data_IF_281344116906
#
_entry.id   IF_281344116906
#
_cell.length_a   1.000
_cell.length_b   1.000
_cell.length_c   1.000
_cell.angle_alpha   90.00
_cell.angle_beta   90.00
_cell.angle_gamma   90.00
#
_symmetry.space_group_name_H-M   'P 1'
#
loop_
_entity.id
_entity.type
_entity.pdbx_description
1 polymer ?
#
# COMPACT_ATOMS: atom_id res chain seq x y z
N UNK A 1 -28.18 4.96 11.37
CA UNK A 1 -26.37 5.25 11.71
C UNK A 1 -26.73 4.52 13.58
N UNK A 2 -27.75 5.04 13.74
CA UNK A 2 -27.48 4.74 15.91
C UNK A 2 -27.93 3.52 15.85
N UNK A 3 -28.36 2.38 15.20
CA UNK A 3 -28.07 1.21 15.41
C UNK A 3 -26.96 0.39 14.94
N UNK A 4 -26.40 1.00 14.19
CA UNK A 4 -25.02 0.40 13.67
C UNK A 4 -23.82 1.02 14.29
N UNK A 5 -23.70 2.43 14.95
CA UNK A 5 -22.69 2.74 15.40
C UNK A 5 -21.95 2.19 16.83
N UNK A 6 -22.92 1.06 17.34
CA UNK A 6 -22.29 0.18 19.02
C UNK A 6 -21.87 -0.94 18.30
N UNK A 7 -21.96 -1.30 16.85
CA UNK A 7 -20.76 -2.35 16.29
C UNK A 7 -19.80 -1.83 15.94
N UNK A 8 -19.44 -0.50 15.25
CA UNK A 8 -18.41 0.47 14.90
C UNK A 8 -17.37 0.42 16.11
N UNK A 9 -17.94 1.22 16.98
CA UNK A 9 -17.79 1.54 18.42
C UNK A 9 -17.30 -0.04 18.74
N UNK A 10 -17.43 -1.34 19.01
CA UNK A 10 -16.47 -2.74 19.37
C UNK A 10 -15.47 -2.82 18.19
N UNK A 11 -15.85 -2.30 17.04
CA UNK A 11 -14.94 -2.65 15.74
C UNK A 11 -13.34 -1.53 16.76
N UNK A 12 -13.48 -0.44 16.67
CA UNK A 12 -12.77 0.52 17.46
C UNK A 12 -11.82 -0.02 18.39
N UNK A 13 -12.71 -0.66 19.72
CA UNK A 13 -12.54 -1.17 20.57
C UNK A 13 -10.98 -2.62 20.37
N UNK A 14 -11.85 -3.04 19.48
CA UNK A 14 -10.87 -4.29 19.10
C UNK A 14 -9.42 -4.34 18.43
N UNK A 15 -9.81 -2.63 17.56
CA UNK A 15 -8.70 -2.40 16.94
C UNK A 15 -7.43 -1.93 17.45
N UNK A 16 -8.38 -0.70 19.05
CA UNK A 16 -6.78 -0.27 20.17
C UNK A 16 -6.18 -1.50 20.54
N UNK A 17 -6.97 -2.83 21.33
CA UNK A 17 -6.27 -4.00 21.46
C UNK A 17 -5.58 -4.18 20.78
N UNK A 18 -5.41 -3.85 19.34
CA UNK A 18 -4.09 -4.87 18.68
C UNK A 18 -3.10 -3.09 18.01
N UNK A 19 -3.87 -1.99 18.59
CA UNK A 19 -1.86 -1.05 18.90
C UNK A 19 -2.86 -0.22 17.15
N UNK A 20 -4.27 -0.26 16.64
CA UNK A 20 -4.39 0.61 15.96
C UNK A 20 -5.67 1.56 16.01
N UNK A 21 -4.95 2.66 16.49
CA UNK A 21 -5.69 4.22 16.87
C UNK A 21 -7.47 4.60 16.25
N UNK A 22 -6.87 4.38 15.00
CA UNK A 22 -8.01 4.83 14.24
C UNK A 22 -8.62 3.73 13.15
N UNK A 23 -9.99 3.01 13.05
CA UNK A 23 -10.33 2.40 12.11
C UNK A 23 -10.53 3.15 10.68
N UNK A 24 -10.99 4.51 10.93
CA UNK A 24 -11.34 5.44 9.50
C UNK A 24 -10.78 5.90 9.15
N UNK A 25 -8.65 6.08 9.82
CA UNK A 25 -7.46 6.31 9.31
C UNK A 25 -6.70 5.35 8.46
N UNK A 26 -5.58 5.87 7.74
CA UNK A 26 -4.12 4.96 7.26
C UNK A 26 -4.79 3.76 6.92
N UNK A 27 -6.04 3.20 6.48
CA UNK A 27 -6.65 1.89 6.15
C UNK A 27 -6.71 0.89 8.00
N UNK A 28 -6.44 1.63 9.04
CA UNK A 28 -6.62 0.81 10.00
C UNK A 28 -7.68 -0.49 10.18
N UNK A 29 -9.02 -0.18 9.94
CA UNK A 29 -9.90 -1.06 9.93
C UNK A 29 -9.76 -2.36 8.82
N UNK A 30 -9.08 -1.92 7.88
CA UNK A 30 -8.07 -3.00 6.90
C UNK A 30 -7.36 -3.56 7.91
N UNK A 31 -6.21 -3.04 8.24
CA UNK A 31 -5.40 -3.88 8.83
C UNK A 31 -5.05 -4.68 9.97
N UNK A 32 -6.19 -3.87 10.79
CA UNK A 32 -6.57 -4.98 12.09
C UNK A 32 -7.26 -6.37 11.14
N UNK A 33 -8.00 -6.52 9.78
CA UNK A 33 -8.54 -7.93 9.45
C UNK A 33 -7.18 -9.07 9.15
N UNK A 34 -5.97 -8.00 8.37
CA UNK A 34 -4.64 -8.77 8.57
C UNK A 34 -3.88 -9.25 9.64
N UNK A 35 -4.13 -8.55 10.97
CA UNK A 35 -3.50 -9.14 11.64
C UNK A 35 -4.14 -9.92 12.36
N UNK A 36 -5.31 -10.35 12.61
CA UNK A 36 -6.38 -11.03 12.92
C UNK A 36 -6.41 -12.47 12.57
N UNK A 37 -6.20 -12.47 10.99
CA UNK A 37 -6.45 -13.31 10.03
C UNK A 37 -4.76 -14.29 10.50
N UNK A 38 -3.85 -13.52 10.71
CA UNK A 38 -2.19 -14.20 10.74
C UNK A 38 -1.52 -14.49 11.95
N UNK A 39 -2.13 -13.94 13.25
CA UNK A 39 -2.07 -13.83 14.02
C UNK A 39 -0.45 -12.74 14.38
N UNK A 40 -0.76 -11.35 13.85
CA UNK A 40 0.54 -10.97 13.77
C UNK A 40 0.00 -9.70 14.55
N UNK A 41 1.40 -8.75 15.08
CA UNK A 41 1.50 -8.04 16.51
C UNK A 41 2.18 -6.43 15.43
N UNK A 42 1.51 -5.52 15.36
CA UNK A 42 1.94 -4.16 15.11
C UNK A 42 2.88 -3.66 15.80
N UNK A 43 4.50 -3.58 15.18
CA UNK A 43 5.75 -2.82 15.62
C UNK A 43 5.31 -1.27 16.07
N UNK A 44 5.25 -0.85 17.21
CA UNK A 44 5.08 0.74 16.87
C UNK A 44 6.43 1.23 16.46
N UNK A 45 6.06 2.99 15.72
CA UNK A 45 7.02 3.42 15.27
C UNK A 45 6.89 3.38 13.52
N UNK A 46 7.99 4.89 13.18
CA UNK A 46 7.42 4.87 11.81
C UNK A 46 8.50 3.97 10.98
N UNK A 47 9.81 4.22 11.83
CA UNK A 47 11.11 4.00 11.22
C UNK A 47 11.25 2.12 11.24
N UNK A 48 10.83 1.46 11.71
CA UNK A 48 10.76 -0.35 12.24
C UNK A 48 10.05 -0.95 10.80
N UNK A 49 10.27 -2.36 11.30
CA UNK A 49 9.00 -2.97 9.78
C UNK A 49 7.44 -2.80 10.95
N UNK A 50 6.61 -3.31 9.92
CA UNK A 50 5.46 -2.45 9.99
C UNK A 50 4.91 -3.92 11.22
N UNK A 51 5.04 -5.68 11.41
CA UNK A 51 4.56 -6.28 12.44
C UNK A 51 5.54 -7.41 12.51
N UNK A 52 5.33 -8.17 13.89
CA UNK A 52 5.77 -9.17 13.85
C UNK A 52 5.17 -10.46 14.51
N UNK A 53 5.23 -11.98 14.13
CA UNK A 53 4.45 -12.79 14.96
C UNK A 53 5.36 -12.94 16.28
N UNK A 54 4.28 -14.33 16.43
CA UNK A 54 4.48 -15.11 17.31
C UNK A 54 6.27 -15.65 17.92
N UNK A 55 6.85 -15.88 16.39
CA UNK A 55 7.81 -16.44 16.48
C UNK A 55 8.82 -15.58 16.63
N UNK A 56 8.78 -14.31 16.19
CA UNK A 56 9.77 -12.97 16.41
C UNK A 56 9.77 -12.38 15.06
N UNK A 57 9.44 -13.01 13.91
CA UNK A 57 9.66 -12.60 12.64
C UNK A 57 8.82 -11.38 12.39
N UNK A 58 9.33 -10.60 12.02
CA UNK A 58 9.40 -9.16 11.77
C UNK A 58 8.81 -9.32 10.07
N UNK A 59 7.94 -8.33 9.53
CA UNK A 59 7.63 -8.62 8.23
C UNK A 59 7.51 -6.76 7.49
N UNK A 60 7.27 -6.80 6.56
CA UNK A 60 6.58 -4.84 6.13
C UNK A 60 5.33 -5.83 5.45
N UNK A 61 4.49 -5.05 5.72
CA UNK A 61 2.81 -4.89 5.62
C UNK A 61 2.62 -4.20 4.34
N UNK A 62 1.61 -4.36 3.30
CA UNK A 62 1.41 -3.62 2.09
C UNK A 62 0.09 -4.04 1.50
N UNK A 63 -0.97 -3.24 1.07
CA UNK A 63 -2.49 -3.28 0.97
C UNK A 63 -2.68 -2.69 -0.33
N UNK A 64 -4.12 -3.31 -0.91
CA UNK A 64 -4.38 -2.47 -2.42
C UNK A 64 -5.42 -2.87 -1.95
N UNK A 65 -6.21 -1.98 -2.92
CA UNK A 65 -7.74 -2.10 -2.88
C UNK A 65 -7.64 -2.58 -4.27
N UNK A 66 -8.05 -3.45 -4.98
CA UNK A 66 -8.04 -4.05 -6.45
C UNK A 66 -9.17 -3.59 -7.05
N UNK A 67 -10.40 -2.72 -6.26
CA UNK A 67 -10.98 -1.72 -7.27
C UNK A 67 -10.24 -0.53 -7.58
N UNK A 68 -9.15 0.04 -6.89
CA UNK A 68 -8.63 1.06 -7.34
C UNK A 68 -6.81 1.08 -8.13
N UNK A 69 -6.30 0.35 -7.98
CA UNK A 69 -4.86 0.26 -8.18
C UNK A 69 -4.89 -1.58 -8.45
N UNK A 70 -3.42 -1.57 -9.74
CA UNK A 70 -3.27 -2.79 -9.62
C UNK A 70 -1.29 -3.29 -9.18
N UNK A 71 -0.82 -2.07 -8.40
CA UNK A 71 0.47 -1.73 -7.91
C UNK A 71 0.51 -1.35 -6.31
N UNK A 72 1.21 -2.34 -6.13
CA UNK A 72 1.35 -1.65 -4.02
C UNK A 72 2.71 -0.62 -4.38
N UNK A 73 2.06 0.51 -3.40
CA UNK A 73 3.25 1.62 -2.92
C UNK A 73 4.44 0.57 -2.10
N UNK A 74 5.50 1.26 -2.34
CA UNK A 74 6.86 1.01 -1.32
C UNK A 74 6.91 2.05 -0.75
N UNK A 75 8.06 3.03 -0.91
CA UNK A 75 8.47 4.16 -0.40
C UNK A 75 9.22 5.37 -1.33
N UNK A 76 8.39 6.51 -0.70
CA UNK A 76 8.76 7.61 -1.57
C UNK A 76 9.63 8.21 -1.47
N UNK A 77 10.56 7.66 -0.66
CA UNK A 77 12.52 8.00 -1.18
C UNK A 77 13.22 6.88 -1.30
N UNK A 78 12.76 6.07 -2.03
CA UNK A 78 13.48 4.39 -2.22
C UNK A 78 15.09 4.91 -2.27
N UNK A 79 15.91 4.40 -1.60
CA UNK A 79 17.35 4.28 -1.84
C UNK A 79 18.09 3.10 -1.20
N UNK A 80 19.32 3.05 -1.31
CA UNK A 80 19.93 1.64 -0.55
C UNK A 80 19.94 1.67 0.96
N UNK A 81 19.69 2.57 1.72
CA UNK A 81 19.33 2.27 2.62
C UNK A 81 18.45 1.63 3.41
N UNK A 82 17.06 1.85 2.78
CA UNK A 82 15.73 1.49 2.74
C UNK A 82 15.57 0.26 2.14
N UNK A 83 16.13 -0.54 1.03
CA UNK A 83 16.37 -1.00 0.50
C UNK A 83 17.17 -2.36 1.27
N UNK A 84 18.48 -2.18 1.69
CA UNK A 84 18.85 -2.95 2.71
C UNK A 84 17.83 -3.36 4.07
N UNK A 85 17.39 -2.80 4.44
CA UNK A 85 16.30 -2.70 5.22
C UNK A 85 15.48 -3.93 4.90
N UNK A 86 14.42 -3.72 3.86
CA UNK A 86 13.58 -4.51 3.10
C UNK A 86 14.42 -5.82 2.39
N UNK A 87 15.50 -6.23 2.56
CA UNK A 87 16.01 -7.48 2.26
C UNK A 87 16.18 -7.99 3.49
N UNK A 88 16.06 -7.41 4.63
CA UNK A 88 15.91 -8.52 5.51
C UNK A 88 14.54 -9.09 6.07
N UNK A 89 13.63 -9.25 5.75
CA UNK A 89 12.35 -9.78 6.36
C UNK A 89 11.66 -9.75 4.92
N UNK A 90 10.62 -10.76 5.18
CA UNK A 90 9.21 -10.86 3.99
C UNK A 90 8.50 -10.48 3.58
N UNK A 91 7.85 -10.14 3.10
CA UNK A 91 6.45 -9.13 3.07
C UNK A 91 5.31 -9.79 2.29
N UNK A 92 4.02 -9.26 3.22
CA UNK A 92 3.06 -9.43 3.20
C UNK A 92 1.89 -8.63 2.37
N UNK A 93 1.39 -9.10 1.41
CA UNK A 93 0.74 -8.24 0.60
C UNK A 93 -0.76 -9.00 0.79
N UNK A 94 -1.47 -7.28 1.63
CA UNK A 94 -3.20 -7.89 1.64
C UNK A 94 -4.07 -7.48 0.32
N UNK A 95 -4.61 -8.14 -0.12
CA UNK A 95 -5.79 -7.24 -1.39
C UNK A 95 -7.13 -7.63 -0.88
N UNK A 96 -7.39 -6.27 -1.41
CA UNK A 96 -8.89 -6.25 -1.08
C UNK A 96 -9.99 -5.59 -1.75
N UNK A 97 -11.16 -6.17 -1.62
CA UNK A 97 -12.01 -5.19 -2.94
C UNK A 97 -13.04 -4.88 -1.65
N UNK A 98 -13.04 -3.12 -1.78
CA UNK A 98 -13.03 -2.16 -0.70
C UNK A 98 -12.73 -2.16 0.29
N UNK A 99 -13.72 -2.47 1.31
CA UNK A 99 -13.04 -3.17 3.01
C UNK A 99 -12.69 -4.20 3.18
N UNK A 100 -13.37 -5.02 2.77
CA UNK A 100 -12.73 -6.19 2.46
C UNK A 100 -11.99 -7.09 2.08
N UNK A 101 -11.08 -8.14 3.09
CA UNK A 101 -10.27 -8.83 2.85
C UNK A 101 -10.34 -10.03 2.14
N UNK A 102 -9.79 -9.51 0.62
CA UNK A 102 -9.88 -11.40 -0.24
C UNK A 102 -9.03 -12.83 0.46
N UNK A 103 -7.61 -11.86 0.04
CA UNK A 103 -6.62 -13.05 -0.41
C UNK A 103 -5.41 -12.01 0.68
N UNK A 104 -4.27 -13.09 1.27
CA UNK A 104 -3.49 -12.60 1.81
C UNK A 104 -2.59 -13.34 0.83
N UNK A 105 -0.98 -12.95 0.62
CA UNK A 105 0.25 -13.34 -0.14
C UNK A 105 1.19 -12.92 0.59
N UNK A 106 2.53 -13.77 0.85
CA UNK A 106 3.84 -14.06 1.39
C UNK A 106 4.97 -13.53 0.42
N UNK A 107 5.78 -12.99 0.22
CA UNK A 107 6.75 -13.18 -0.09
C UNK A 107 8.22 -12.97 -0.04
N UNK A 108 8.89 -13.72 -0.14
CA UNK A 108 10.38 -14.25 0.76
C UNK A 108 11.16 -12.94 0.29
N UNK A 109 12.43 -12.86 0.47
CA UNK A 109 13.60 -11.64 0.34
C UNK A 109 14.19 -12.06 -1.03
N UNK A 110 14.26 -13.67 -1.71
CA UNK A 110 14.66 -14.04 -2.25
C UNK A 110 13.71 -13.49 -3.88
N UNK A 111 12.31 -13.45 -3.00
CA UNK A 111 11.01 -13.06 -4.07
C UNK A 111 11.06 -11.44 -4.52
N UNK A 112 11.56 -11.24 -3.55
CA UNK A 112 11.82 -9.60 -3.71
C UNK A 112 12.47 -9.20 -4.65
N UNK A 113 14.11 -9.89 -4.36
CA UNK A 113 15.38 -9.65 -5.01
C UNK A 113 15.11 -8.97 -6.37
N UNK A 114 14.15 -9.41 -7.49
CA UNK A 114 14.30 -8.57 -8.67
C UNK A 114 14.09 -7.10 -8.42
N UNK A 115 12.89 -6.97 -7.51
CA UNK A 115 12.86 -5.48 -7.40
C UNK A 115 13.55 -4.75 -6.99
N UNK A 116 14.58 -5.41 -5.65
CA UNK A 116 15.50 -4.93 -4.86
C UNK A 116 16.78 -4.23 -5.83
N UNK A 117 17.64 -5.17 -7.05
CA UNK A 117 18.34 -5.13 -8.04
C UNK A 117 18.18 -4.00 -8.76
N UNK A 118 16.93 -3.76 -9.39
CA UNK A 118 15.99 -2.75 -10.32
C UNK A 118 16.28 -1.60 -9.62
N UNK A 119 15.81 -1.20 -8.37
CA UNK A 119 16.10 0.28 -7.72
C UNK A 119 17.32 0.40 -7.43
N UNK A 120 18.22 -0.24 -6.46
CA UNK A 120 19.64 -0.15 -6.93
C UNK A 120 20.29 0.07 -8.37
N UNK A 121 20.19 -0.51 -9.10
CA UNK A 121 20.63 -0.31 -10.40
C UNK A 121 20.02 1.07 -11.23
N UNK A 122 18.66 1.47 -10.39
CA UNK A 122 17.95 2.64 -11.34
C UNK A 122 18.50 3.58 -10.23
N UNK A 123 19.22 3.79 -9.08
CA UNK A 123 19.46 4.68 -8.34
C UNK A 123 20.70 5.20 -8.53
N UNK A 124 21.58 4.16 -9.31
CA UNK A 124 22.87 4.13 -9.19
C UNK A 124 22.82 4.95 -10.17
N UNK A 125 22.01 4.70 -11.58
CA UNK A 125 22.18 4.95 -13.09
C UNK A 125 21.51 6.55 -13.02
N UNK A 126 20.74 7.29 -12.23
CA UNK A 126 20.26 8.40 -11.82
C UNK A 126 21.16 9.46 -10.74
N UNK A 127 22.25 8.81 -10.85
CA UNK A 127 23.34 9.47 -10.34
C UNK A 127 22.71 9.86 -8.58
N UNK A 128 22.54 8.77 -8.00
CA UNK A 128 22.10 9.02 -6.60
C UNK A 128 21.08 9.25 -6.28
N UNK A 129 19.86 9.93 -7.00
CA UNK A 129 18.55 10.47 -6.86
C UNK A 129 17.43 9.08 -6.14
N UNK A 130 16.81 9.55 -5.36
CA UNK A 130 15.61 8.56 -4.67
C UNK A 130 14.53 8.53 -5.48
N UNK A 131 14.11 7.07 -6.36
CA UNK A 131 13.26 6.70 -6.66
C UNK A 131 11.99 7.25 -6.16
N UNK A 132 10.90 8.17 -6.72
CA UNK A 132 9.87 7.86 -5.92
C UNK A 132 8.65 7.13 -6.45
N UNK A 133 8.30 6.07 -4.97
CA UNK A 133 7.05 5.44 -4.67
C UNK A 133 7.47 4.28 -5.96
N UNK A 134 8.42 3.28 -5.97
CA UNK A 134 8.41 2.58 -7.37
C UNK A 134 7.31 1.42 -6.73
N UNK A 135 6.31 0.88 -7.88
CA UNK A 135 5.38 0.32 -7.45
C UNK A 135 5.91 -1.76 -8.13
N UNK A 136 5.24 -2.51 -7.10
CA UNK A 136 5.29 -4.06 -6.54
C UNK A 136 4.26 -4.52 -7.67
N UNK A 137 4.47 -4.81 -8.96
CA UNK A 137 3.02 -5.28 -9.69
C UNK A 137 1.87 -6.26 -8.70
N UNK A 138 0.49 -6.34 -8.60
CA UNK A 138 -0.23 -7.39 -8.06
C UNK A 138 -0.10 -8.54 -9.00
N UNK A 139 0.00 -8.33 -9.97
CA UNK A 139 0.22 -9.80 -10.56
C UNK A 139 0.81 -10.50 -10.59
N UNK A 140 2.52 -9.83 -10.14
CA UNK A 140 3.93 -10.70 -9.62
C UNK A 140 3.10 -10.92 -8.11
N UNK A 141 3.04 -10.52 -7.43
CA UNK A 141 2.66 -11.09 -6.18
C UNK A 141 1.38 -12.10 -5.92
N UNK A 142 0.61 -12.51 -7.28
CA UNK A 142 -0.18 -13.19 -7.30
C UNK A 142 0.58 -14.39 -7.76
N UNK A 143 1.25 -14.34 -8.58
CA UNK A 143 1.86 -15.63 -9.75
C UNK A 143 3.61 -16.22 -9.05
N UNK A 144 3.57 -15.31 -7.92
CA UNK A 144 5.31 -15.82 -7.24
C UNK A 144 5.17 -15.80 -5.85
N UNK A 145 4.06 -15.30 -5.48
CA UNK A 145 3.93 -15.19 -3.64
C UNK A 145 3.25 -16.50 -3.23
N UNK A 146 3.80 -17.03 -1.79
CA UNK A 146 2.69 -17.59 -1.38
C UNK A 146 1.52 -17.52 -0.53
N UNK A 147 0.38 -18.05 -0.93
CA UNK A 147 -1.08 -17.46 -0.51
C UNK A 147 -1.12 -18.24 0.94
N UNK A 148 -1.66 -17.20 2.05
CA UNK A 148 -1.54 -17.47 3.31
C UNK A 148 -3.06 -17.30 3.64
N UNK A 149 -3.90 -16.12 3.14
CA UNK A 149 -5.26 -16.36 2.98
C UNK A 149 -6.40 -16.45 1.61
N UNK A 150 -7.35 -16.86 1.97
CA UNK A 150 -8.31 -16.64 0.74
C UNK A 150 -8.27 -16.95 -0.46
N UNK A 151 -8.53 -16.79 -1.88
CA UNK A 151 -8.41 -17.38 -2.52
C UNK A 151 -7.77 -16.50 -3.46
N UNK A 152 -7.31 -16.75 -4.75
CA UNK A 152 -6.35 -15.89 -5.87
C UNK A 152 -7.41 -15.16 -6.67
N UNK A 153 -7.43 -14.22 -6.95
CA UNK A 153 -8.32 -13.27 -7.73
C UNK A 153 -8.25 -13.32 -8.85
N UNK A 154 -9.23 -13.57 -9.41
CA UNK A 154 -9.35 -13.53 -11.15
C UNK A 154 -8.92 -12.10 -11.49
N UNK A 155 -7.85 -11.81 -11.85
CA UNK A 155 -6.80 -11.20 -12.56
C UNK A 155 -7.54 -10.23 -14.06
N UNK A 156 -8.58 -11.60 -14.79
CA UNK A 156 -9.02 -10.71 -15.64
C UNK A 156 -10.00 -10.38 -15.96
N UNK A 157 -10.89 -10.02 -15.05
CA UNK A 157 -12.07 -9.72 -14.94
C UNK A 157 -11.81 -8.20 -14.00
N UNK A 158 -10.85 -7.53 -14.01
CA UNK A 158 -10.64 -6.66 -12.90
C UNK A 158 -11.13 -5.11 -13.19
N UNK A 159 -11.48 -4.13 -12.79
CA UNK A 159 -12.36 -2.87 -13.65
C UNK A 159 -11.42 -2.41 -14.20
N UNK A 160 -11.70 -1.72 -15.36
CA UNK A 160 -10.38 -0.94 -15.67
C UNK A 160 -10.19 0.20 -15.28
N UNK A 161 -9.43 0.67 -15.01
CA UNK A 161 -8.86 2.08 -14.11
C UNK A 161 -9.25 2.97 -14.70
N UNK A 162 -10.30 3.86 -13.61
CA UNK A 162 -10.60 4.87 -14.11
C UNK A 162 -9.59 6.32 -13.38
N UNK A 163 -9.50 6.71 -15.17
CA UNK A 163 -9.00 7.64 -15.12
C UNK A 163 -9.73 8.95 -14.95
N UNK A 164 -9.28 9.53 -13.78
CA UNK A 164 -10.28 10.78 -13.34
C UNK A 164 -9.49 11.76 -13.94
N UNK A 165 -10.22 11.80 -14.99
CA UNK A 165 -10.19 13.66 -16.22
C UNK A 165 -10.80 14.18 -15.58
N UNK A 166 -9.79 15.31 -14.14
CA UNK A 166 -10.51 16.31 -13.72
C UNK A 166 -10.08 17.34 -15.31
N UNK A 167 -11.10 17.56 -15.95
CA UNK A 167 -11.02 18.97 -17.09
C UNK A 167 -10.84 20.02 -16.03
N UNK A 168 -9.29 20.23 -15.99
CA UNK A 168 -9.33 22.05 -15.18
C UNK A 168 -9.92 23.11 -15.98
N UNK A 169 -10.75 23.54 -15.94
CA UNK A 169 -11.30 24.86 -16.87
C UNK A 169 -10.51 25.85 -16.46
N UNK A 170 -9.90 25.88 -17.95
CA UNK A 170 -8.96 27.24 -18.11
C UNK A 170 -10.09 28.83 -18.17
N UNK A 171 -9.98 29.18 -17.33
CA UNK A 171 -10.60 30.35 -17.26
C UNK A 171 -9.33 31.39 -18.48
N UNK A 172 -9.96 31.37 -19.56
CA UNK A 172 -9.13 32.58 -20.81
C UNK A 172 -9.31 33.84 -20.17
N UNK A 173 -8.56 34.74 -19.74
CA UNK A 173 -8.13 36.06 -19.62
C UNK A 173 -7.47 36.49 -20.52
N UNK A 174 -8.04 37.40 -21.80
CA UNK A 174 -7.67 37.98 -22.42
C UNK A 174 -7.77 39.23 -22.27
N UNK A 175 -6.67 40.12 -21.78
CA UNK A 175 -6.87 41.37 -21.14
C UNK A 175 -6.50 42.23 -22.53
N UNK A 176 -7.82 42.97 -22.29
CA UNK A 176 -8.14 44.43 -23.62
C UNK A 176 -6.88 45.42 -22.78
N UNK A 177 -5.46 45.24 -23.90
CA UNK A 177 -4.61 46.54 -23.83
C UNK A 177 -4.89 47.11 -24.32
N UNK A 178 -5.08 49.10 -23.42
CA UNK A 178 -5.64 49.99 -23.86
C UNK A 178 -4.91 50.84 -24.84
N UNK A 179 -5.49 51.80 -25.71
CA UNK A 179 -5.55 52.26 -26.57
C UNK A 179 -5.77 53.83 -26.02
N UNK A 180 -4.65 54.59 -25.64
CA UNK A 180 -4.60 55.95 -25.60
C UNK A 180 -4.50 56.65 -27.23
N UNK A 181 -5.11 57.33 -27.03
CA UNK A 181 -4.96 58.39 -28.16
C UNK A 181 -5.19 59.99 -27.62
N UNK A 182 -4.13 61.08 -27.68
CA UNK A 182 -4.09 62.19 -27.60
C UNK A 182 -4.37 62.98 -26.29
#
# INVERSE_FOLDING_TARGET
MQQLFPAVQRYQELACEHGIDDIFQDNGGKILQVLLVLGLTIIPGREGNDAVDRMGNEYELKSVNIELTRGFSTHHHMNPIIIAKYRRVAWIFAIYKNIELQTIYRLTTEMMEPFYTRWEDKWQSDGGKDINNPKIPLKYVVECGELLYGNPPDLNNLPKKKTSTIRGSRKNTRGKKGTASI
#
